data_IF_833355343877
#
_entry.id   IF_833355343877
#
_cell.length_a   1.000
_cell.length_b   1.000
_cell.length_c   1.000
_cell.angle_alpha   90.00
_cell.angle_beta   90.00
_cell.angle_gamma   90.00
#
_symmetry.space_group_name_H-M   'P 1'
#
loop_
_entity.id
_entity.type
_entity.pdbx_description
1 polymer ?
#
# COMPACT_ATOMS: atom_id res chain seq x y z
N UNK A 1 -0.53 30.33 -3.43
CA UNK A 1 0.52 30.23 -4.91
C UNK A 1 -0.05 29.29 -5.59
N UNK A 2 -1.70 29.19 -6.19
CA UNK A 2 -1.56 28.30 -7.36
C UNK A 2 -1.07 27.99 -8.50
N UNK A 3 -0.22 27.00 -8.44
CA UNK A 3 0.57 26.47 -9.47
C UNK A 3 -0.14 26.01 -10.74
N UNK A 4 0.01 26.81 -12.12
CA UNK A 4 -0.85 26.48 -13.77
C UNK A 4 -0.45 25.07 -13.35
N UNK A 5 -1.17 24.21 -14.13
CA UNK A 5 -0.59 23.01 -13.70
C UNK A 5 -0.46 22.36 -15.62
N UNK A 6 0.78 22.50 -15.82
CA UNK A 6 1.56 22.74 -17.08
C UNK A 6 0.54 21.11 -17.84
N UNK A 7 0.34 21.42 -19.40
CA UNK A 7 -0.14 20.06 -20.47
C UNK A 7 0.98 19.10 -19.71
N UNK A 8 2.02 18.58 -19.24
CA UNK A 8 2.69 18.08 -19.18
C UNK A 8 2.11 16.90 -17.68
N UNK A 9 1.79 17.78 -16.74
CA UNK A 9 1.44 17.46 -15.41
C UNK A 9 -0.19 16.64 -15.47
N UNK A 10 -1.26 17.54 -16.49
CA UNK A 10 -2.45 17.20 -16.68
C UNK A 10 -2.18 15.63 -17.55
N UNK A 11 -1.56 15.51 -18.57
CA UNK A 11 -0.83 14.08 -19.02
C UNK A 11 -0.48 13.12 -18.07
N UNK A 12 0.30 13.25 -17.37
CA UNK A 12 0.33 12.40 -16.43
C UNK A 12 -0.11 11.68 -15.67
N UNK A 13 -1.22 12.79 -15.47
CA UNK A 13 -2.37 12.68 -14.24
C UNK A 13 -3.40 11.49 -15.06
N UNK A 14 -3.75 11.93 -16.40
CA UNK A 14 -4.77 11.47 -17.00
C UNK A 14 -4.54 10.29 -17.26
N UNK A 15 -3.01 9.99 -17.54
CA UNK A 15 -2.33 8.33 -17.89
C UNK A 15 -2.46 7.61 -16.24
N UNK A 16 -2.00 8.42 -15.36
CA UNK A 16 -2.13 7.46 -14.16
C UNK A 16 -3.05 7.18 -14.00
N UNK A 17 -4.67 7.74 -13.85
CA UNK A 17 -5.93 7.79 -13.31
C UNK A 17 -6.45 6.43 -14.44
N UNK A 18 -6.37 6.70 -15.89
CA UNK A 18 -6.33 6.25 -17.16
C UNK A 18 -6.54 4.50 -16.58
N UNK A 19 -4.80 4.61 -16.56
CA UNK A 19 -4.02 2.95 -16.75
C UNK A 19 -4.92 2.38 -15.19
N UNK A 20 -5.22 2.69 -14.50
CA UNK A 20 -5.92 2.45 -12.80
C UNK A 20 -6.76 1.57 -13.14
N UNK A 21 -7.89 2.34 -14.36
CA UNK A 21 -9.19 2.40 -14.39
C UNK A 21 -9.11 1.08 -15.51
N UNK A 22 -7.96 1.14 -16.42
CA UNK A 22 -8.29 0.28 -17.68
C UNK A 22 -7.55 -1.04 -16.77
N UNK A 23 -6.55 -1.26 -16.02
CA UNK A 23 -6.18 -2.18 -15.72
C UNK A 23 -7.31 -3.28 -14.59
N UNK A 24 -8.06 -2.42 -14.20
CA UNK A 24 -9.33 -3.08 -12.98
C UNK A 24 -10.04 -3.09 -14.22
N UNK A 25 -10.21 -2.97 -14.82
CA UNK A 25 -11.66 -3.43 -16.04
C UNK A 25 -10.96 -4.70 -16.85
N UNK A 26 -9.66 -4.75 -16.84
CA UNK A 26 -9.27 -6.03 -17.80
C UNK A 26 -8.65 -7.24 -17.09
N UNK A 27 -8.78 -7.10 -15.05
CA UNK A 27 -8.53 -8.19 -14.38
C UNK A 27 -9.82 -8.62 -13.71
N UNK A 28 -10.90 -7.56 -13.73
CA UNK A 28 -12.51 -7.69 -13.40
C UNK A 28 -13.03 -8.75 -14.16
N UNK A 29 -13.63 -10.15 -13.50
CA UNK A 29 -14.42 -10.62 -14.35
C UNK A 29 -13.43 -12.11 -14.36
N UNK A 30 -12.36 -12.38 -14.26
CA UNK A 30 -11.47 -13.62 -14.43
C UNK A 30 -11.52 -14.49 -14.16
N UNK A 31 -12.17 -14.47 -12.69
CA UNK A 31 -12.06 -15.49 -11.89
C UNK A 31 -13.66 -15.53 -10.98
N UNK A 32 -13.80 -16.84 -11.26
CA UNK A 32 -15.40 -17.91 -11.56
C UNK A 32 -15.66 -18.17 -9.97
N UNK A 33 -14.65 -18.20 -9.44
CA UNK A 33 -14.38 -19.23 -7.70
C UNK A 33 -14.49 -17.94 -6.62
N UNK A 34 -14.78 -17.62 -5.55
CA UNK A 34 -14.45 -17.31 -4.42
C UNK A 34 -13.51 -17.43 -3.98
N UNK A 35 -12.88 -18.49 -3.89
CA UNK A 35 -11.97 -18.84 -3.46
C UNK A 35 -10.30 -18.23 -3.98
N UNK A 36 -10.33 -18.58 -5.24
CA UNK A 36 -9.19 -17.60 -6.16
C UNK A 36 -9.39 -15.86 -6.00
N UNK A 37 -10.82 -15.67 -6.22
CA UNK A 37 -10.72 -14.13 -5.79
C UNK A 37 -10.39 -13.77 -4.13
N UNK A 38 -10.98 -14.15 -3.32
CA UNK A 38 -10.24 -14.05 -2.11
C UNK A 38 -9.11 -14.81 -1.19
N UNK A 39 -8.61 -15.68 -2.14
CA UNK A 39 -7.42 -16.53 -1.38
C UNK A 39 -6.31 -16.49 -2.30
N UNK A 40 -6.47 -15.76 -3.59
CA UNK A 40 -5.37 -16.18 -4.82
C UNK A 40 -4.94 -17.41 -5.23
N UNK A 41 -6.09 -18.80 -4.59
CA UNK A 41 -5.35 -19.76 -4.78
C UNK A 41 -4.78 -20.33 -3.90
N UNK A 42 -4.40 -19.63 -3.11
CA UNK A 42 -3.50 -20.12 -2.13
C UNK A 42 -1.56 -20.26 -2.97
N UNK A 43 -1.49 -19.75 -4.05
CA UNK A 43 -0.08 -19.90 -4.72
C UNK A 43 0.13 -18.85 -5.02
N UNK A 44 0.01 -17.65 -4.27
CA UNK A 44 0.60 -16.37 -4.50
C UNK A 44 2.26 -16.32 -4.00
N UNK A 45 3.15 -15.76 -4.71
CA UNK A 45 4.81 -15.59 -3.99
C UNK A 45 4.56 -14.77 -3.22
N UNK A 46 5.44 -15.15 -2.37
CA UNK A 46 5.54 -13.79 -0.77
C UNK A 46 5.85 -12.43 -1.45
N UNK A 47 6.54 -12.49 -2.59
CA UNK A 47 6.84 -10.99 -2.69
C UNK A 47 5.82 -10.56 -3.34
N UNK A 48 4.69 -10.98 -4.11
CA UNK A 48 3.35 -10.38 -4.27
C UNK A 48 2.50 -9.96 -3.39
N UNK A 49 2.36 -11.27 -2.41
CA UNK A 49 1.45 -10.46 -0.96
C UNK A 49 2.28 -9.44 -0.51
N UNK A 50 3.48 -9.27 -0.18
CA UNK A 50 4.05 -8.07 0.82
C UNK A 50 3.71 -6.76 -0.32
N UNK A 51 4.03 -7.40 -1.67
CA UNK A 51 3.78 -5.78 -2.19
C UNK A 51 2.61 -5.33 -2.38
N UNK A 52 1.54 -6.13 -2.07
CA UNK A 52 0.14 -5.91 -1.66
C UNK A 52 -0.13 -5.58 -0.61
N UNK A 53 0.84 -5.59 0.44
CA UNK A 53 0.62 -5.41 2.15
C UNK A 53 0.99 -3.96 2.00
N UNK A 54 2.44 -3.56 1.30
CA UNK A 54 2.93 -1.87 1.35
C UNK A 54 2.12 -1.04 0.27
N UNK A 55 1.66 -1.66 -0.63
CA UNK A 55 0.46 -0.79 -1.50
C UNK A 55 -0.42 -0.18 -1.01
N UNK A 56 -1.04 -1.39 0.07
CA UNK A 56 -2.31 -0.90 0.48
C UNK A 56 -2.30 -0.18 1.44
N UNK A 57 -0.87 -0.20 2.78
CA UNK A 57 -0.91 0.46 3.82
C UNK A 57 -0.03 1.99 3.27
N UNK A 58 0.54 2.21 2.36
CA UNK A 58 1.32 3.59 1.92
C UNK A 58 0.10 4.30 1.23
N UNK A 59 -0.60 5.22 2.21
CA UNK A 59 -1.08 6.58 1.86
C UNK A 59 -0.20 7.39 1.29
N UNK A 60 -1.12 8.30 0.29
CA UNK A 60 -0.72 9.70 0.16
C UNK A 60 0.12 10.56 1.52
N UNK A 61 -1.09 10.51 2.26
CA UNK A 61 -0.69 11.44 3.55
C UNK A 61 0.78 10.37 4.16
N UNK A 62 0.70 9.62 4.17
CA UNK A 62 2.41 9.01 4.62
C UNK A 62 3.19 9.38 3.72
N UNK A 63 3.44 10.08 2.52
CA UNK A 63 4.37 10.26 1.42
C UNK A 63 4.84 11.25 1.73
N UNK A 64 3.26 12.57 2.40
CA UNK A 64 3.94 14.08 2.19
C UNK A 64 4.55 14.30 3.22
N UNK A 65 3.68 13.32 4.67
CA UNK A 65 3.61 13.98 6.21
C UNK A 65 5.06 13.42 6.73
N UNK A 66 5.99 12.49 6.08
CA UNK A 66 6.88 12.12 6.46
C UNK A 66 8.09 13.23 6.26
N UNK A 67 8.48 13.49 5.00
CA UNK A 67 9.84 14.67 5.05
C UNK A 67 8.78 15.92 5.86
N UNK A 68 7.12 16.41 5.20
CA UNK A 68 7.03 17.54 6.07
C UNK A 68 7.69 17.49 7.80
N UNK A 69 7.54 16.44 8.15
CA UNK A 69 8.16 15.92 9.78
C UNK A 69 9.60 15.81 10.12
N UNK A 70 10.32 15.53 8.74
CA UNK A 70 11.46 15.33 8.78
C UNK A 70 12.36 16.81 8.83
N UNK A 71 11.39 17.42 8.19
CA UNK A 71 12.49 18.86 7.87
C UNK A 71 11.60 19.72 8.88
N UNK A 72 10.61 19.48 9.44
CA UNK A 72 10.39 20.08 10.64
C UNK A 72 11.33 19.99 11.63
N UNK A 73 10.45 20.34 12.61
CA UNK A 73 10.97 21.11 14.14
C UNK A 73 11.41 19.68 14.88
N UNK A 74 10.40 18.71 14.66
CA UNK A 74 10.79 16.90 14.57
C UNK A 74 12.07 16.66 14.89
N UNK A 75 12.50 16.65 13.14
CA UNK A 75 13.72 16.31 12.78
C UNK A 75 13.14 14.67 12.69
N UNK A 76 14.13 13.96 13.03
CA UNK A 76 14.19 12.06 13.12
C UNK A 76 13.58 11.61 13.91
N UNK A 77 12.48 12.42 14.65
CA UNK A 77 11.72 11.71 16.14
C UNK A 77 10.63 11.00 15.61
N UNK A 78 10.37 10.97 14.15
CA UNK A 78 9.32 10.47 13.65
C UNK A 78 9.52 8.48 12.88
N UNK A 79 10.95 8.33 13.31
CA UNK A 79 11.68 7.04 13.34
C UNK A 79 10.93 6.21 14.73
N UNK A 80 11.08 6.98 15.55
CA UNK A 80 9.87 6.28 16.83
C UNK A 80 8.86 5.16 16.37
N UNK A 81 8.01 5.77 15.43
CA UNK A 81 6.69 5.21 14.96
C UNK A 81 6.84 4.11 13.79
N UNK A 82 8.25 4.62 12.68
CA UNK A 82 8.88 3.40 11.99
C UNK A 82 9.34 2.06 12.82
N UNK A 83 9.85 2.39 13.60
CA UNK A 83 10.71 1.38 14.65
C UNK A 83 9.69 0.61 15.03
N UNK A 84 8.64 1.23 15.38
CA UNK A 84 7.17 0.91 16.14
C UNK A 84 6.60 -0.34 15.60
N UNK A 85 6.00 0.20 14.37
CA UNK A 85 5.81 -0.90 13.41
C UNK A 85 6.03 -1.93 13.11
N UNK A 86 7.87 -2.09 13.18
CA UNK A 86 8.67 -3.22 12.90
C UNK A 86 8.04 -3.81 13.85
N UNK A 87 8.38 -3.79 15.26
CA UNK A 87 8.62 -4.22 16.30
C UNK A 87 6.82 -4.87 16.96
N UNK A 88 5.60 -3.95 16.13
CA UNK A 88 4.68 -4.23 16.14
C UNK A 88 4.02 -5.34 15.52
N UNK A 89 4.69 -5.37 14.05
CA UNK A 89 4.69 -6.70 13.25
C UNK A 89 4.85 -7.94 14.05
N UNK A 90 6.15 -7.89 14.62
CA UNK A 90 6.88 -9.09 15.33
C UNK A 90 6.15 -9.96 16.06
N UNK A 91 5.34 -8.40 17.04
CA UNK A 91 4.09 -9.05 18.39
C UNK A 91 2.89 -9.78 17.51
N UNK A 92 2.54 -9.45 16.24
CA UNK A 92 1.77 -9.56 15.28
C UNK A 92 1.29 -11.12 14.65
N UNK A 93 2.92 -11.19 14.43
CA UNK A 93 3.48 -12.38 13.74
C UNK A 93 3.59 -13.41 14.64
N UNK A 94 4.01 -13.05 16.00
CA UNK A 94 4.27 -14.39 17.01
C UNK A 94 2.84 -14.96 17.97
N UNK A 95 2.20 -14.27 18.04
CA UNK A 95 1.20 -13.66 19.18
C UNK A 95 -0.59 -13.87 18.14
N UNK A 96 -0.84 -13.12 17.11
CA UNK A 96 -1.97 -13.22 16.38
C UNK A 96 -2.15 -13.97 15.06
N UNK A 97 -1.09 -13.85 14.35
CA UNK A 97 -0.76 -14.65 13.75
C UNK A 97 -1.21 -16.29 13.63
N UNK A 98 -0.24 -17.04 14.58
CA UNK A 98 -1.33 -18.50 14.70
C UNK A 98 -2.34 -18.68 15.37
N UNK A 99 -2.93 -17.93 16.07
CA UNK A 99 -4.39 -17.40 16.61
C UNK A 99 -4.96 -17.57 15.54
N UNK A 100 -5.00 -17.07 14.59
CA UNK A 100 -5.23 -16.81 13.17
C UNK A 100 -6.02 -17.92 12.70
N UNK A 101 -4.87 -18.50 12.57
CA UNK A 101 -4.80 -20.17 11.76
C UNK A 101 -5.36 -21.70 13.03
N UNK A 102 -5.61 -21.06 14.05
CA UNK A 102 -6.54 -22.31 14.79
C UNK A 102 -7.87 -22.14 14.71
N UNK A 103 -8.50 -21.33 14.45
CA UNK A 103 -10.38 -20.81 13.93
C UNK A 103 -10.39 -21.41 12.59
#
# INVERSE_FOLDING_TARGET
MVTNIGIIDALVLLVMVSSSIVIGLRLSGRTTSLEAFLLGDRNLPWWAILGSIVATETSTATVLSIPAEGYGPSGMKFLQIAFGYILGRMVVIHFLLPLYFQG
#
